data_IF_573598240571
#
_entry.id   IF_573598240571
#
_cell.length_a   1.000
_cell.length_b   1.000
_cell.length_c   1.000
_cell.angle_alpha   90.00
_cell.angle_beta   90.00
_cell.angle_gamma   90.00
#
_symmetry.space_group_name_H-M   'P 1'
#
loop_
_entity.id
_entity.type
_entity.pdbx_description
1 polymer ?
#
# COMPACT_ATOMS: atom_id res chain seq x y z
N UNK A 1 -20.89 -21.67 5.47
CA UNK A 1 -20.26 -20.67 6.77
C UNK A 1 -18.88 -19.83 5.63
N UNK A 2 -18.76 -18.61 5.57
CA UNK A 2 -18.07 -17.68 4.67
C UNK A 2 -16.86 -17.91 5.24
N UNK A 3 -15.87 -17.86 4.20
CA UNK A 3 -14.46 -18.39 4.23
C UNK A 3 -13.87 -16.88 5.69
N UNK A 4 -12.65 -17.18 6.05
CA UNK A 4 -11.39 -15.98 6.59
C UNK A 4 -11.62 -15.62 6.02
N UNK A 5 -11.07 -15.72 4.27
CA UNK A 5 -11.15 -14.69 3.36
C UNK A 5 -11.85 -13.65 3.06
N UNK A 6 -13.24 -14.11 2.73
CA UNK A 6 -14.49 -13.32 2.58
C UNK A 6 -14.85 -12.04 4.07
N UNK A 7 -14.31 -13.07 4.99
CA UNK A 7 -14.61 -12.26 6.03
C UNK A 7 -13.76 -10.98 6.43
N UNK A 8 -12.30 -11.42 6.07
CA UNK A 8 -11.52 -10.01 6.41
C UNK A 8 -11.87 -8.86 5.00
N UNK A 9 -11.94 -9.66 3.84
CA UNK A 9 -12.34 -8.34 3.13
C UNK A 9 -13.65 -7.71 3.35
N UNK A 10 -14.32 -8.44 4.13
CA UNK A 10 -15.85 -7.60 4.74
C UNK A 10 -15.39 -6.53 5.22
N UNK A 11 -13.94 -6.99 6.57
CA UNK A 11 -13.33 -6.24 7.36
C UNK A 11 -13.18 -4.82 6.81
N UNK A 12 -12.53 -4.90 5.30
CA UNK A 12 -11.67 -3.99 5.27
C UNK A 12 -12.51 -2.98 4.48
N UNK A 13 -13.72 -3.80 3.54
CA UNK A 13 -14.50 -2.71 3.26
C UNK A 13 -15.54 -2.03 4.29
N UNK A 14 -15.73 -2.65 5.83
CA UNK A 14 -16.29 -1.83 6.52
C UNK A 14 -15.30 -0.71 7.33
N UNK A 15 -13.99 -1.37 7.29
CA UNK A 15 -13.07 -0.20 7.11
C UNK A 15 -12.60 1.23 6.93
N UNK A 16 -13.27 0.85 5.49
CA UNK A 16 -13.56 2.27 4.47
C UNK A 16 -12.52 2.05 3.52
N UNK A 17 -11.84 0.75 3.05
CA UNK A 17 -10.65 0.54 1.82
C UNK A 17 -11.73 0.64 0.75
N UNK A 18 -11.63 1.02 -0.23
CA UNK A 18 -12.70 0.97 -1.73
C UNK A 18 -12.08 -0.20 -2.27
N UNK A 19 -11.01 -1.38 -2.25
CA UNK A 19 -10.70 -2.11 -2.84
C UNK A 19 -9.74 -2.81 -1.92
N UNK A 20 -9.77 -4.59 -1.92
CA UNK A 20 -8.61 -5.01 -0.96
C UNK A 20 -8.46 -6.41 -1.71
N UNK A 21 -7.52 -7.13 -1.82
CA UNK A 21 -7.19 -8.36 -2.27
C UNK A 21 -5.95 -9.02 -1.23
N UNK A 22 -6.04 -10.11 -1.23
CA UNK A 22 -5.47 -10.94 -0.70
C UNK A 22 -4.69 -12.19 -1.30
N UNK A 23 -3.21 -12.14 -0.88
CA UNK A 23 -1.96 -12.94 -2.11
C UNK A 23 -0.95 -13.81 -0.61
N UNK A 24 -1.08 -14.85 -1.10
CA UNK A 24 0.81 -15.75 -0.35
C UNK A 24 1.37 -14.91 -0.48
N UNK A 25 2.08 -14.69 0.71
CA UNK A 25 3.31 -14.23 1.02
C UNK A 25 4.68 -14.95 0.25
N UNK A 26 4.61 -14.60 -0.64
CA UNK A 26 5.74 -15.12 -1.87
C UNK A 26 7.05 -13.91 -1.95
N UNK A 27 8.32 -14.83 -2.48
CA UNK A 27 8.75 -13.13 -2.93
C UNK A 27 8.12 -12.65 -4.02
N UNK A 28 8.27 -11.54 -4.84
CA UNK A 28 7.49 -10.71 -5.93
C UNK A 28 8.65 -11.20 -6.79
N UNK A 29 7.91 -11.93 -7.82
CA UNK A 29 8.57 -12.25 -9.21
C UNK A 29 9.20 -11.18 -9.95
N UNK A 30 9.45 -10.21 -9.77
CA UNK A 30 10.15 -9.07 -10.15
C UNK A 30 11.32 -8.57 -9.71
N UNK A 31 11.45 -9.95 -8.83
CA UNK A 31 12.66 -9.52 -7.78
C UNK A 31 14.22 -9.30 -8.52
N UNK A 32 14.00 -9.67 -9.80
CA UNK A 32 15.43 -9.74 -10.78
C UNK A 32 15.40 -8.03 -10.83
N UNK A 33 14.65 -7.54 -11.61
CA UNK A 33 14.07 -6.04 -12.36
C UNK A 33 14.23 -4.62 -11.19
N UNK A 34 14.26 -5.22 -10.13
CA UNK A 34 14.28 -4.13 -8.98
C UNK A 34 15.94 -3.92 -8.64
N UNK A 35 16.31 -5.59 -8.89
CA UNK A 35 18.07 -5.20 -8.93
C UNK A 35 18.32 -4.78 -9.78
N UNK A 36 18.43 -5.03 -11.44
CA UNK A 36 18.68 -4.14 -12.20
C UNK A 36 18.60 -2.79 -12.01
N UNK A 37 16.94 -2.38 -11.80
CA UNK A 37 17.23 -1.15 -11.74
C UNK A 37 18.19 -0.46 -10.65
N UNK A 38 17.92 -0.94 -9.36
CA UNK A 38 18.88 -0.24 -8.09
C UNK A 38 20.26 -0.49 -8.85
N UNK A 39 20.82 -0.97 -9.35
CA UNK A 39 22.25 -1.22 -10.15
C UNK A 39 22.51 -0.07 -10.78
N UNK A 40 21.48 0.37 -11.95
CA UNK A 40 21.34 1.16 -12.81
C UNK A 40 21.35 2.38 -12.34
N UNK A 41 21.35 3.15 -10.57
CA UNK A 41 21.25 4.23 -9.93
C UNK A 41 19.91 4.77 -10.61
N UNK A 42 19.04 4.39 -10.71
CA UNK A 42 17.83 4.60 -11.46
C UNK A 42 16.51 5.40 -10.27
N UNK A 43 16.83 4.83 -9.19
CA UNK A 43 16.25 5.59 -7.36
C UNK A 43 17.05 6.91 -7.93
N UNK A 44 18.09 7.48 -8.34
CA UNK A 44 18.04 9.15 -8.30
C UNK A 44 18.60 8.91 -6.32
N UNK A 45 18.56 9.40 -5.22
CA UNK A 45 18.42 10.37 -4.33
C UNK A 45 18.14 9.79 -3.19
N UNK A 46 17.00 8.36 -3.82
CA UNK A 46 16.44 7.63 -2.93
C UNK A 46 17.26 6.44 -2.40
N UNK A 47 18.28 6.78 -1.47
CA UNK A 47 19.55 5.57 -1.39
C UNK A 47 18.70 4.49 -0.35
N UNK A 48 17.72 4.89 0.49
CA UNK A 48 17.22 4.07 1.44
C UNK A 48 16.27 2.54 0.50
N UNK A 49 16.04 2.98 -0.97
CA UNK A 49 15.49 2.03 -1.75
C UNK A 49 16.58 0.85 -1.87
N UNK A 50 18.10 1.12 -1.73
CA UNK A 50 18.92 -0.01 -2.20
C UNK A 50 19.28 -0.35 -0.79
N UNK A 51 19.79 0.09 0.45
CA UNK A 51 19.61 -0.12 1.44
C UNK A 51 18.69 -0.96 2.02
N UNK A 52 17.66 -1.28 1.38
CA UNK A 52 16.93 -1.79 1.99
C UNK A 52 15.69 -3.14 1.05
N UNK A 53 16.88 -3.27 0.18
CA UNK A 53 16.55 -4.22 -1.41
C UNK A 53 16.53 -5.44 -0.48
N UNK A 54 16.90 -6.05 0.19
CA UNK A 54 16.55 -7.68 0.91
C UNK A 54 15.18 -7.34 1.10
N UNK A 55 14.91 -6.39 2.52
CA UNK A 55 13.63 -6.49 2.44
C UNK A 55 12.40 -6.13 1.76
N UNK A 56 12.65 -5.08 0.65
CA UNK A 56 11.33 -5.24 -0.75
C UNK A 56 11.33 -6.91 -1.64
N UNK A 57 12.41 -7.56 -1.05
CA UNK A 57 11.93 -9.12 -2.19
C UNK A 57 11.87 -9.99 -0.89
N UNK A 58 11.92 -10.01 0.07
CA UNK A 58 11.73 -10.65 0.90
C UNK A 58 10.47 -10.21 1.80
N UNK A 59 9.11 -10.91 1.87
CA UNK A 59 8.50 -10.32 3.15
C UNK A 59 9.23 -11.02 4.57
N UNK A 60 9.80 -12.02 4.36
CA UNK A 60 9.99 -13.11 5.62
C UNK A 60 11.31 -12.23 6.49
N UNK A 61 12.08 -11.68 5.99
CA UNK A 61 12.72 -10.71 6.55
C UNK A 61 12.13 -9.81 6.72
N UNK A 62 10.82 -9.06 6.91
CA UNK A 62 10.28 -8.41 7.33
C UNK A 62 9.65 -8.62 8.07
N UNK A 63 8.58 -9.43 7.57
CA UNK A 63 7.58 -10.30 8.98
C UNK A 63 7.57 -11.74 8.72
N UNK A 64 8.64 -12.39 9.71
CA UNK A 64 8.74 -13.56 9.63
C UNK A 64 7.99 -14.50 10.39
N UNK A 65 7.10 -15.69 9.10
CA UNK A 65 6.38 -16.37 9.36
C UNK A 65 4.90 -15.96 8.91
N UNK A 66 5.38 -14.75 7.85
CA UNK A 66 3.91 -14.13 6.94
C UNK A 66 3.94 -15.44 6.20
N UNK A 67 1.97 -15.67 6.18
CA UNK A 67 1.58 -16.65 5.43
C UNK A 67 1.03 -15.57 4.62
N UNK A 68 0.08 -14.50 4.30
CA UNK A 68 -0.62 -13.83 3.43
C UNK A 68 -0.35 -12.35 3.65
N UNK A 69 -0.73 -11.68 2.66
CA UNK A 69 -0.23 -10.21 2.44
C UNK A 69 -1.94 -10.07 2.17
N UNK A 70 -2.42 -8.58 3.09
CA UNK A 70 -3.88 -7.91 2.14
C UNK A 70 -3.43 -6.92 2.09
N UNK A 71 -3.20 -6.38 0.83
CA UNK A 71 -3.33 -5.51 0.09
C UNK A 71 -4.72 -4.32 -0.23
N UNK A 72 -4.46 -3.38 0.39
CA UNK A 72 -5.79 -2.08 0.28
C UNK A 72 -5.61 -1.00 -0.58
N UNK A 73 -6.79 -0.58 -1.01
CA UNK A 73 -6.78 0.85 -1.93
C UNK A 73 -7.74 1.79 -1.00
N UNK A 74 -7.73 2.73 -1.57
CA UNK A 74 -8.42 4.02 -1.37
C UNK A 74 -8.57 4.59 -2.59
N UNK A 75 -9.90 4.66 -3.03
CA UNK A 75 -9.89 6.19 -4.23
C UNK A 75 -9.30 7.29 -4.38
N UNK A 76 -8.52 8.19 -4.26
CA UNK A 76 -8.61 9.49 -4.22
C UNK A 76 -8.85 10.66 -4.75
N UNK A 77 -10.04 10.05 -6.05
CA UNK A 77 -10.41 11.25 -6.64
C UNK A 77 -11.28 11.97 -6.55
N UNK A 78 -10.79 13.33 -6.32
CA UNK A 78 -11.84 14.09 -5.83
C UNK A 78 -12.27 14.65 -6.91
N UNK A 79 -13.92 15.22 -6.77
CA UNK A 79 -14.51 16.04 -7.68
C UNK A 79 -13.88 17.25 -7.67
N UNK A 80 -13.17 17.92 -7.36
CA UNK A 80 -12.73 19.07 -7.85
C UNK A 80 -11.80 19.13 -8.77
N UNK A 81 -11.90 20.21 -9.41
CA UNK A 81 -11.05 20.21 -10.72
C UNK A 81 -9.39 21.73 -10.27
N UNK A 82 -8.84 21.13 -11.27
CA UNK A 82 -7.70 22.46 -11.41
C UNK A 82 -8.37 23.59 -12.01
N UNK A 83 -8.02 24.72 -11.59
CA UNK A 83 -8.00 25.95 -12.22
C UNK A 83 -7.61 26.06 -13.92
N UNK A 84 -8.30 26.73 -14.43
CA UNK A 84 -8.40 26.88 -16.07
C UNK A 84 -7.38 27.95 -16.23
N UNK A 85 -7.02 29.01 -15.17
CA UNK A 85 -6.25 30.16 -14.72
C UNK A 85 -4.45 29.69 -14.80
N UNK A 86 -3.82 30.00 -16.26
CA UNK A 86 -2.63 29.64 -17.02
C UNK A 86 -1.23 30.26 -15.65
N UNK A 87 -1.93 31.13 -15.01
CA UNK A 87 -0.77 31.51 -13.73
C UNK A 87 -0.82 30.93 -12.81
N UNK A 88 -1.90 30.11 -12.56
CA UNK A 88 -1.98 28.61 -11.54
C UNK A 88 -1.20 27.28 -12.11
N UNK A 89 0.23 26.93 -11.17
CA UNK A 89 0.59 25.62 -11.36
C UNK A 89 -0.71 24.84 -10.59
N UNK A 90 -0.19 23.39 -11.09
CA UNK A 90 -0.85 22.04 -11.08
C UNK A 90 -0.44 20.99 -9.49
N UNK A 91 -0.77 20.90 -8.90
CA UNK A 91 -0.98 20.03 -7.73
C UNK A 91 -1.05 18.58 -7.83
N UNK A 92 -0.39 17.50 -7.94
CA UNK A 92 -1.17 16.56 -8.00
C UNK A 92 -1.94 15.79 -7.43
N UNK A 93 -3.25 15.68 -7.28
CA UNK A 93 -4.85 15.34 -6.80
C UNK A 93 -4.36 14.20 -5.50
N UNK A 94 -3.24 13.47 -5.03
CA UNK A 94 -2.87 12.77 -4.35
C UNK A 94 -2.46 13.23 -3.14
N UNK A 95 -1.80 14.83 -2.96
CA UNK A 95 -1.73 15.85 -2.52
C UNK A 95 -2.70 16.94 -1.71
N UNK A 96 -3.60 16.64 -2.52
CA UNK A 96 -4.94 17.36 -1.78
C UNK A 96 -5.75 16.58 -0.81
N UNK A 97 -6.25 18.06 0.15
CA UNK A 97 -6.33 17.53 1.34
C UNK A 97 -5.95 17.01 2.25
N UNK A 98 -5.69 16.41 3.22
CA UNK A 98 -5.34 15.83 4.75
C UNK A 98 -4.23 14.30 3.72
N UNK A 99 -3.20 14.33 4.34
CA UNK A 99 -2.00 13.60 3.84
C UNK A 99 -2.68 12.34 4.64
N UNK A 100 -2.28 11.42 2.90
CA UNK A 100 -2.86 10.39 2.66
C UNK A 100 -2.60 9.50 3.82
N UNK A 101 -1.29 9.33 4.54
CA UNK A 101 -0.86 8.56 4.83
C UNK A 101 -1.10 8.62 6.46
N UNK A 102 -1.96 9.64 7.04
CA UNK A 102 -2.16 9.84 7.96
C UNK A 102 -3.55 8.91 7.95
N UNK A 103 -4.49 9.15 7.05
CA UNK A 103 -6.07 8.35 7.03
C UNK A 103 -5.44 7.17 6.54
N UNK A 104 -4.69 6.57 5.81
CA UNK A 104 -4.54 5.01 5.57
C UNK A 104 -4.10 4.53 6.70
N UNK A 105 -3.05 5.08 7.15
CA UNK A 105 -2.73 4.59 8.74
C UNK A 105 -4.02 3.99 9.39
N UNK A 106 -4.69 5.18 10.13
CA UNK A 106 -5.99 4.99 10.65
C UNK A 106 -7.13 3.76 10.05
N UNK A 107 -7.17 3.85 8.65
CA UNK A 107 -7.98 2.77 8.39
C UNK A 107 -7.56 1.23 8.85
N UNK A 108 -5.72 1.36 8.66
CA UNK A 108 -5.19 0.12 8.47
C UNK A 108 -5.02 -0.36 10.17
N UNK A 109 -5.29 0.34 11.01
CA UNK A 109 -5.09 -0.27 12.63
C UNK A 109 -6.70 -0.27 13.25
N UNK A 110 -7.89 0.59 12.24
CA UNK A 110 -8.90 0.03 12.27
C UNK A 110 -9.67 -1.70 11.63
N UNK A 111 -9.04 -1.65 10.84
CA UNK A 111 -8.96 -3.56 10.35
C UNK A 111 -8.19 -4.65 11.03
N UNK A 112 -6.62 -4.17 11.45
CA UNK A 112 -5.89 -5.05 12.32
C UNK A 112 -6.55 -5.16 13.53
N UNK A 113 -7.79 -3.83 14.12
CA UNK A 113 -8.22 -4.00 15.40
C UNK A 113 -9.71 -5.32 15.14
N UNK A 114 -10.19 -5.45 13.90
CA UNK A 114 -11.81 -6.13 14.04
C UNK A 114 -10.49 -7.53 13.88
N UNK A 115 -9.30 -7.76 12.82
CA UNK A 115 -8.93 -8.57 12.53
C UNK A 115 -8.45 -9.61 13.42
N UNK A 116 -7.73 -8.95 14.55
CA UNK A 116 -7.35 -9.36 16.12
C UNK A 116 -8.81 -10.26 16.77
N UNK A 117 -9.95 -9.55 16.36
CA UNK A 117 -10.90 -10.68 17.49
C UNK A 117 -11.35 -12.07 17.04
N UNK A 118 -10.20 -12.39 15.90
CA UNK A 118 -10.22 -13.86 15.47
C UNK A 118 -9.15 -14.50 16.16
N UNK A 119 -8.53 -14.33 17.07
CA UNK A 119 -7.45 -14.70 17.67
C UNK A 119 -8.04 -15.00 18.57
#
# INVERSE_FOLDING_TARGET
MTSLTAQIKELAYASGFDKVGITAARQPGKSAYLTEWLNRSYHGTMNWMDTHRSKRISIQEFVPGARSVICVACNYNAPDIHSSDPARGKISRYAWGEDYHKIIKKKLKRLLSEIKKYD
#
